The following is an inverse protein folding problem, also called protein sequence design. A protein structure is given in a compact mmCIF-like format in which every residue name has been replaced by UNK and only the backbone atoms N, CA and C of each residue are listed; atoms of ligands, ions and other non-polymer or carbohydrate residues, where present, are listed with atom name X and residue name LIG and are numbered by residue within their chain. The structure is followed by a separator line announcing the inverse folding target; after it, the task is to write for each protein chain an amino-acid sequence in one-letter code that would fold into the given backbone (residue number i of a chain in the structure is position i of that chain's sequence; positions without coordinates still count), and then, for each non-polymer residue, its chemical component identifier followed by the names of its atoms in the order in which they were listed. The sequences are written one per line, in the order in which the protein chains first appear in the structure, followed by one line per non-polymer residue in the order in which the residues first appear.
data_IF_759999975539
#
_entry.id   IF_759999975539
#
_cell.length_a   1.000
_cell.length_b   1.000
_cell.length_c   1.000
_cell.angle_alpha   90.00
_cell.angle_beta   90.00
_cell.angle_gamma   90.00
#
_symmetry.space_group_name_H-M   'P 1'
#
loop_
_entity.id
_entity.type
_entity.pdbx_description
1 polymer ?
#
# COMPACT_ATOMS: atom_id res chain seq x y z
N UNK A 1 -61.82 -20.82 4.09
CA UNK A 1 -61.41 -19.45 4.00
C UNK A 1 -60.08 -19.47 4.69
N UNK A 2 -58.89 -19.51 4.02
CA UNK A 2 -57.92 -20.47 4.81
C UNK A 2 -56.66 -18.74 4.40
N UNK A 3 -56.49 -18.26 5.99
CA UNK A 3 -56.23 -17.45 5.36
C UNK A 3 -54.31 -16.76 5.46
N UNK A 4 -54.12 -15.81 4.75
CA UNK A 4 -52.79 -15.46 4.54
C UNK A 4 -51.00 -16.18 5.76
N UNK A 5 -49.99 -16.34 5.16
CA UNK A 5 -49.15 -15.66 5.72
C UNK A 5 -48.15 -15.43 4.80
N UNK A 6 -47.86 -14.50 4.07
CA UNK A 6 -46.70 -13.94 2.95
C UNK A 6 -45.80 -13.02 4.16
N UNK A 7 -44.54 -14.53 4.37
CA UNK A 7 -43.28 -13.85 4.94
C UNK A 7 -42.43 -12.75 3.88
N UNK A 8 -42.48 -11.77 3.97
CA UNK A 8 -41.59 -11.12 3.24
C UNK A 8 -40.31 -10.72 3.68
N UNK A 9 -39.11 -11.88 3.14
CA UNK A 9 -37.76 -11.45 3.60
C UNK A 9 -37.43 -10.61 3.12
N UNK A 10 -37.04 -9.77 4.00
CA UNK A 10 -36.13 -8.51 3.54
C UNK A 10 -34.87 -8.91 3.66
N UNK A 11 -34.25 -9.29 2.41
CA UNK A 11 -32.58 -8.96 2.28
C UNK A 11 -32.39 -7.81 2.11
N UNK A 12 -31.57 -7.46 3.53
CA UNK A 12 -31.01 -5.99 3.36
C UNK A 12 -29.60 -6.65 2.67
N UNK A 13 -29.47 -6.44 2.25
CA UNK A 13 -28.56 -6.24 1.28
C UNK A 13 -27.15 -5.38 1.68
N UNK A 14 -26.36 -5.66 2.63
CA UNK A 14 -25.43 -5.08 3.29
C UNK A 14 -24.18 -4.54 2.53
N UNK A 15 -24.56 -3.35 1.58
CA UNK A 15 -23.50 -2.66 0.79
C UNK A 15 -21.94 -2.67 1.49
N UNK A 16 -21.48 -3.86 1.31
CA UNK A 16 -19.80 -3.87 1.80
C UNK A 16 -19.41 -2.18 1.04
N UNK A 17 -19.02 -1.25 1.56
CA UNK A 17 -18.32 -0.04 0.96
C UNK A 17 -17.23 -1.14 0.37
N UNK A 18 -17.04 -1.68 -1.09
CA UNK A 18 -16.34 -2.02 -1.76
C UNK A 18 -15.30 -1.01 -1.78
N UNK A 19 -14.11 -0.84 -1.55
CA UNK A 19 -13.18 0.35 -1.96
C UNK A 19 -13.40 0.68 -3.16
N UNK A 20 -13.00 2.34 -3.23
CA UNK A 20 -13.48 2.68 -4.71
C UNK A 20 -12.11 2.13 -5.25
N UNK A 21 -12.56 1.67 -6.56
CA UNK A 21 -11.22 0.25 -7.12
C UNK A 21 -10.10 1.69 -7.59
N UNK A 22 -10.33 3.26 -7.12
CA UNK A 22 -9.41 3.83 -7.59
C UNK A 22 -9.08 4.97 -6.36
N UNK A 23 -8.78 4.76 -5.67
CA UNK A 23 -8.50 5.96 -4.90
C UNK A 23 -7.02 6.05 -4.84
N UNK A 24 -5.99 6.92 -4.73
CA UNK A 24 -4.53 7.42 -4.71
C UNK A 24 -4.34 7.86 -3.21
N UNK A 25 -4.69 6.81 -2.04
CA UNK A 25 -4.23 6.98 -0.66
C UNK A 25 -3.18 6.39 -0.32
N UNK A 26 -2.29 6.55 0.84
CA UNK A 26 -1.28 5.99 1.61
C UNK A 26 -1.80 4.81 1.65
N UNK A 27 -2.90 4.58 2.36
CA UNK A 27 -3.51 3.21 3.19
C UNK A 27 -4.09 2.75 1.99
N UNK A 28 -4.15 2.65 0.94
CA UNK A 28 -4.95 2.09 -0.48
C UNK A 28 -3.56 1.66 -1.57
N UNK A 29 -2.70 2.48 -1.98
CA UNK A 29 -1.78 2.75 -2.91
C UNK A 29 -1.24 0.93 -2.79
N UNK A 30 -0.58 0.06 -1.74
CA UNK A 30 -0.37 -0.92 -2.19
C UNK A 30 -1.39 -1.80 -2.57
N UNK A 31 -2.51 -1.77 -2.20
CA UNK A 31 -3.38 -2.96 -3.08
C UNK A 31 -3.24 -2.79 -4.46
N UNK A 32 -3.37 -1.70 -4.79
CA UNK A 32 -3.50 -1.73 -6.37
C UNK A 32 -2.77 -3.32 -6.99
N UNK A 33 -3.36 -3.72 -8.13
CA UNK A 33 -2.61 -5.03 -8.72
C UNK A 33 -1.37 -4.98 -9.48
N UNK A 34 -1.19 -3.24 -9.96
CA UNK A 34 0.02 -3.18 -10.95
C UNK A 34 0.57 -2.55 -10.25
N UNK A 35 1.62 -2.63 -10.16
CA UNK A 35 2.78 -1.61 -9.65
C UNK A 35 3.86 -1.50 -10.22
N UNK A 36 4.36 -0.38 -10.75
CA UNK A 36 5.78 -0.36 -11.57
C UNK A 36 6.48 0.77 -10.92
N UNK A 37 7.77 1.10 -11.11
CA UNK A 37 8.96 1.49 -10.74
C UNK A 37 8.93 2.31 -11.86
N UNK A 38 8.88 4.14 -11.47
CA UNK A 38 9.21 4.98 -12.84
C UNK A 38 10.12 6.55 -12.48
N UNK A 39 9.76 7.20 -12.93
CA UNK A 39 10.64 8.55 -12.97
C UNK A 39 9.38 9.93 -13.18
N UNK A 40 9.52 11.05 -12.67
CA UNK A 40 8.58 12.40 -13.18
C UNK A 40 9.87 12.38 -14.31
N UNK A 41 8.85 13.19 -15.58
CA UNK A 41 9.51 12.85 -16.88
C UNK A 41 9.19 14.86 -17.80
N UNK A 42 9.07 15.57 -16.54
CA UNK A 42 8.38 16.91 -16.56
C UNK A 42 10.15 17.52 -17.54
N UNK A 43 9.71 19.26 -17.98
CA UNK A 43 10.46 19.78 -18.56
C UNK A 43 11.24 20.37 -16.91
N UNK A 44 13.10 20.84 -17.37
CA UNK A 44 13.93 21.47 -16.09
C UNK A 44 13.29 22.45 -15.83
N UNK A 45 12.66 23.01 -14.30
CA UNK A 45 12.39 23.97 -13.55
C UNK A 45 10.65 24.01 -13.90
N UNK A 46 9.97 23.03 -14.31
CA UNK A 46 8.67 22.71 -14.20
C UNK A 46 8.16 21.22 -13.41
N UNK A 47 8.02 21.45 -12.27
CA UNK A 47 7.84 20.98 -11.58
C UNK A 47 6.16 19.87 -11.84
N UNK A 48 5.67 18.54 -11.72
CA UNK A 48 4.88 17.75 -11.68
C UNK A 48 3.89 18.39 -10.65
N UNK A 49 2.92 18.88 -10.79
CA UNK A 49 1.59 19.12 -9.54
C UNK A 49 1.44 17.30 -9.08
N UNK A 50 1.00 17.02 -7.93
CA UNK A 50 0.93 16.44 -7.24
C UNK A 50 -0.89 16.48 -6.57
N UNK A 51 -1.89 16.16 -7.22
CA UNK A 51 -3.01 16.46 -6.61
C UNK A 51 -3.91 15.06 -5.57
N UNK A 52 -4.83 15.41 -4.33
CA UNK A 52 -5.18 14.86 -3.47
C UNK A 52 -6.36 13.91 -4.23
N UNK A 53 -6.29 12.86 -3.27
CA UNK A 53 -7.59 11.98 -4.03
C UNK A 53 -8.84 12.50 -3.29
N UNK A 54 -9.69 12.72 -3.61
CA UNK A 54 -10.99 13.43 -2.76
C UNK A 54 -12.51 13.72 -4.15
N UNK A 55 -13.08 14.41 -3.77
CA UNK A 55 -14.47 14.69 -4.66
C UNK A 55 -14.52 15.14 -5.54
N UNK A 56 -14.28 14.22 -6.95
CA UNK A 56 -13.53 15.01 -8.03
C UNK A 56 -12.47 15.44 -8.12
N UNK A 57 -11.72 14.87 -7.44
CA UNK A 57 -10.44 14.93 -7.90
C UNK A 57 -9.60 13.61 -8.12
N UNK A 58 -8.40 13.83 -9.46
CA UNK A 58 -7.83 14.80 -10.19
C UNK A 58 -8.49 16.05 -10.70
N UNK A 59 -9.65 15.65 -11.02
CA UNK A 59 -10.36 16.14 -12.23
C UNK A 59 -10.87 17.23 -12.07
N UNK A 60 -11.71 17.77 -11.11
CA UNK A 60 -11.96 18.85 -10.68
C UNK A 60 -11.34 19.83 -11.07
N UNK A 61 -11.68 21.25 -11.26
CA UNK A 61 -11.24 22.51 -11.21
C UNK A 61 -10.78 22.99 -9.81
N UNK A 62 -11.60 22.33 -9.01
CA UNK A 62 -11.83 22.61 -6.93
C UNK A 62 -10.46 21.76 -6.82
N UNK A 63 -9.87 21.37 -7.37
CA UNK A 63 -8.52 20.35 -6.80
C UNK A 63 -7.38 21.26 -6.89
N UNK A 64 -7.02 21.44 -5.16
CA UNK A 64 -5.81 22.17 -5.39
C UNK A 64 -4.62 21.42 -5.49
N UNK A 65 -3.42 21.85 -6.40
CA UNK A 65 -2.37 20.71 -6.16
C UNK A 65 -1.58 20.73 -4.06
N UNK A 66 -1.61 19.53 -4.02
CA UNK A 66 -1.11 19.51 -2.76
C UNK A 66 0.63 19.25 -2.35
N UNK A 67 1.47 18.88 -3.46
CA UNK A 67 2.65 18.62 -3.54
C UNK A 67 3.09 19.07 -4.98
N UNK A 68 4.22 18.84 -4.87
CA UNK A 68 5.31 19.00 -6.15
C UNK A 68 6.43 18.16 -6.55
N UNK A 69 6.16 17.25 -8.03
CA UNK A 69 7.78 16.21 -7.60
C UNK A 69 8.59 17.13 -8.84
N UNK A 70 9.52 17.31 -8.68
CA UNK A 70 10.64 17.51 -9.71
C UNK A 70 11.38 16.38 -11.01
N UNK A 71 11.58 16.86 -11.94
CA UNK A 71 12.36 16.02 -12.56
C UNK A 71 13.21 15.09 -12.53
N UNK A 72 13.04 14.05 -12.73
CA UNK A 72 13.93 12.70 -11.95
C UNK A 72 13.41 12.03 -11.02
N UNK A 73 12.61 12.57 -10.33
CA UNK A 73 12.29 11.81 -8.28
C UNK A 73 11.51 10.56 -9.35
N UNK A 74 12.23 9.58 -8.55
CA UNK A 74 11.76 8.28 -8.28
C UNK A 74 10.54 7.97 -8.02
N UNK A 75 9.39 7.35 -8.34
CA UNK A 75 8.51 6.85 -8.35
C UNK A 75 8.23 5.75 -8.14
N UNK A 76 6.70 4.70 -7.00
CA UNK A 76 6.17 4.47 -7.70
C UNK A 76 4.73 4.38 -8.20
N UNK A 77 4.32 3.59 -9.49
CA UNK A 77 3.35 4.11 -10.40
C UNK A 77 2.47 2.85 -10.40
N UNK A 78 1.28 3.35 -9.93
CA UNK A 78 0.09 2.39 -10.09
C UNK A 78 -0.57 3.06 -10.85
N UNK A 79 -1.14 2.48 -12.03
CA UNK A 79 -1.63 3.33 -13.25
C UNK A 79 -3.62 3.10 -13.21
N UNK A 80 -3.87 3.67 -12.90
CA UNK A 80 -5.37 3.41 -12.36
C UNK A 80 -6.27 4.55 -14.45
N UNK A 81 -5.55 4.93 -14.74
CA UNK A 81 -6.11 5.67 -16.02
C UNK A 81 -4.83 6.17 -17.11
N UNK A 82 -5.76 6.32 -18.35
CA UNK A 82 -4.79 6.74 -19.32
C UNK A 82 -4.42 8.12 -19.43
N UNK A 83 -4.92 9.11 -18.61
CA UNK A 83 -4.60 10.21 -17.82
C UNK A 83 -4.01 10.64 -16.53
N UNK A 84 -4.49 9.93 -15.64
CA UNK A 84 -4.04 9.99 -14.42
C UNK A 84 -3.56 8.91 -14.13
N UNK A 85 -1.79 8.90 -13.04
CA UNK A 85 -1.49 7.70 -12.24
C UNK A 85 -1.36 7.83 -10.89
N UNK A 86 -1.79 7.20 -10.45
CA UNK A 86 -1.54 7.23 -8.81
C UNK A 86 0.47 7.00 -8.40
N UNK A 87 0.56 7.76 -7.86
CA UNK A 87 1.92 7.78 -7.48
C UNK A 87 2.36 7.95 -6.01
N UNK A 88 3.59 6.89 -5.69
CA UNK A 88 3.90 7.12 -4.21
C UNK A 88 5.63 7.35 -4.90
N UNK A 89 5.84 8.70 -4.14
CA UNK A 89 7.25 9.66 -4.03
C UNK A 89 7.51 9.02 -2.43
N UNK A 90 8.46 8.41 -2.06
CA UNK A 90 9.46 8.34 -1.07
C UNK A 90 10.50 9.32 -0.92
N UNK A 91 10.85 10.52 -0.45
CA UNK A 91 11.74 10.97 -0.21
C UNK A 91 12.37 11.52 1.38
N UNK A 92 13.61 11.52 1.65
CA UNK A 92 14.47 11.13 2.28
C UNK A 92 13.25 10.90 4.14
N UNK A 93 12.94 12.01 4.54
CA UNK A 93 11.74 11.69 5.64
C UNK A 93 10.67 12.15 5.47
N UNK A 94 10.10 12.00 4.56
CA UNK A 94 8.62 11.96 4.15
C UNK A 94 8.10 11.01 2.94
N UNK A 95 6.90 11.14 2.85
CA UNK A 95 5.67 10.67 1.19
C UNK A 95 4.85 11.54 0.76
N UNK A 96 5.02 11.15 -0.51
CA UNK A 96 3.94 11.70 -1.23
C UNK A 96 3.45 11.00 -2.30
N UNK A 97 1.74 10.42 -1.76
CA UNK A 97 0.51 9.91 -2.51
C UNK A 97 -0.42 10.74 -3.32
N UNK A 98 -0.45 10.50 -4.07
CA UNK A 98 -0.88 11.21 -4.59
C UNK A 98 -1.42 11.00 -6.40
N UNK A 99 -2.54 12.05 -6.99
CA UNK A 99 -2.26 11.66 -8.38
C UNK A 99 -1.43 12.97 -9.40
N UNK A 100 -0.68 12.32 -9.89
CA UNK A 100 0.17 13.22 -11.51
C UNK A 100 -0.79 12.90 -12.67
N UNK A 101 -0.38 13.71 -13.55
CA UNK A 101 -0.53 13.07 -14.93
C UNK A 101 -0.02 12.50 -15.81
N UNK A 102 -0.44 11.03 -16.10
CA UNK A 102 0.39 10.01 -16.88
C UNK A 102 1.61 11.03 -17.47
N UNK A 103 1.20 11.22 -18.83
CA UNK A 103 2.03 12.24 -19.29
C UNK A 103 3.21 12.51 -18.91
N UNK A 104 3.53 13.12 -17.78
CA UNK A 104 4.48 13.43 -16.74
C UNK A 104 5.24 12.64 -16.06
N UNK A 105 5.53 11.56 -16.04
CA UNK A 105 5.49 10.29 -15.53
C UNK A 105 6.21 9.36 -16.77
N UNK A 106 7.36 8.57 -16.79
CA UNK A 106 7.51 7.58 -17.31
C UNK A 106 8.31 6.36 -16.46
N UNK A 107 7.38 5.32 -17.04
CA UNK A 107 8.06 3.96 -16.69
C UNK A 107 9.73 3.91 -16.43
N UNK A 108 10.25 3.28 -15.74
CA UNK A 108 11.44 2.50 -16.15
C UNK A 108 11.62 1.03 -15.91
N UNK A 109 12.46 0.21 -16.39
CA UNK A 109 12.49 -1.24 -16.76
C UNK A 109 13.35 -1.37 -14.82
N UNK A 110 12.15 -3.10 -14.76
CA UNK A 110 12.31 -3.72 -13.50
C UNK A 110 13.87 -3.72 -13.24
N UNK A 111 14.16 -3.88 -12.24
CA UNK A 111 15.10 -4.16 -11.62
C UNK A 111 15.96 -5.63 -11.77
N UNK A 112 16.67 -6.20 -11.43
CA UNK A 112 16.91 -7.95 -10.85
C UNK A 112 16.34 -8.42 -9.68
N UNK A 113 15.44 -9.38 -9.89
CA UNK A 113 14.65 -10.38 -8.86
C UNK A 113 15.27 -11.13 -7.87
N UNK A 114 17.18 -11.06 -7.89
CA UNK A 114 17.94 -11.79 -6.94
C UNK A 114 17.35 -11.61 -5.38
N UNK A 115 17.05 -13.14 -5.28
CA UNK A 115 17.26 -12.90 -3.88
C UNK A 115 17.81 -12.30 -2.91
N UNK A 116 18.71 -12.07 -2.81
CA UNK A 116 19.97 -11.09 -1.71
C UNK A 116 18.78 -9.67 -1.78
N UNK A 117 18.41 -8.92 -3.14
CA UNK A 117 17.24 -7.79 -2.80
C UNK A 117 16.69 -7.98 -1.60
N UNK A 118 15.84 -8.40 -1.84
CA UNK A 118 14.97 -9.38 -0.11
C UNK A 118 15.43 -8.71 0.73
N UNK A 119 16.71 -9.41 1.18
CA UNK A 119 17.19 -9.74 2.67
C UNK A 119 17.43 -8.49 3.47
N UNK A 120 17.31 -8.16 4.14
CA UNK A 120 17.38 -7.02 5.30
C UNK A 120 16.12 -6.34 6.53
N UNK A 121 16.51 -5.52 6.67
CA UNK A 121 15.56 -5.00 7.66
C UNK A 121 14.80 -3.82 6.67
N UNK A 122 13.42 -3.83 6.71
CA UNK A 122 12.99 -2.80 6.22
C UNK A 122 11.47 -1.58 7.11
N UNK A 123 11.70 -0.61 6.69
CA UNK A 123 11.14 0.07 7.63
C UNK A 123 10.08 1.54 6.70
N UNK A 124 8.81 1.44 7.36
CA UNK A 124 7.74 2.28 6.51
C UNK A 124 7.71 3.41 6.94
N UNK A 125 8.39 4.38 5.68
CA UNK A 125 8.02 5.62 5.84
C UNK A 125 6.79 6.33 6.77
N UNK A 126 7.30 7.03 7.75
CA UNK A 126 6.22 7.36 8.99
C UNK A 126 6.54 6.43 10.37
N UNK A 127 7.59 5.19 9.92
CA UNK A 127 8.17 4.69 11.20
C UNK A 127 7.38 3.78 12.39
N UNK A 128 5.76 3.46 11.92
CA UNK A 128 5.08 2.40 12.57
C UNK A 128 5.05 1.41 12.29
N UNK A 129 5.52 0.75 11.64
CA UNK A 129 5.81 -0.88 10.91
C UNK A 129 7.16 -1.08 10.43
N UNK A 130 7.71 -2.19 10.88
CA UNK A 130 9.31 -3.15 10.50
C UNK A 130 8.88 -4.45 10.02
N UNK A 131 9.57 -4.10 8.92
CA UNK A 131 10.14 -5.86 8.17
C UNK A 131 11.35 -6.31 8.42
N UNK A 132 11.07 -7.67 8.46
CA UNK A 132 12.77 -8.28 8.56
C UNK A 132 12.82 -9.48 7.83
N UNK A 133 13.25 -9.48 6.90
CA UNK A 133 13.51 -10.44 5.36
C UNK A 133 15.26 -11.58 5.66
N UNK A 134 14.98 -12.44 5.88
CA UNK A 134 16.25 -13.03 6.38
C UNK A 134 16.09 -14.27 5.20
N UNK A 135 17.32 -15.12 4.97
CA UNK A 135 17.08 -16.47 4.14
C UNK A 135 16.90 -17.63 5.05
N UNK A 136 16.37 -18.43 5.02
CA UNK A 136 16.32 -19.99 5.78
C UNK A 136 17.31 -20.74 5.61
N UNK A 137 17.14 -21.69 6.28
CA UNK A 137 17.98 -23.15 5.80
C UNK A 137 18.03 -24.11 4.05
N UNK A 138 16.61 -24.05 3.94
CA UNK A 138 15.77 -24.77 3.32
C UNK A 138 15.98 -23.83 1.73
N UNK A 139 16.44 -22.60 1.82
CA UNK A 139 16.59 -21.20 0.61
C UNK A 139 14.94 -20.84 0.48
N UNK A 140 14.41 -21.04 1.47
CA UNK A 140 13.08 -19.71 1.52
C UNK A 140 13.51 -18.43 2.04
N UNK A 141 12.66 -17.71 2.25
CA UNK A 141 12.94 -16.13 2.36
C UNK A 141 11.81 -16.48 3.99
N UNK A 142 12.20 -16.51 5.49
CA UNK A 142 11.38 -15.92 6.45
C UNK A 142 11.63 -14.27 6.59
N UNK A 143 9.66 -14.20 6.61
CA UNK A 143 9.67 -12.64 6.85
C UNK A 143 8.73 -13.21 7.90
N UNK A 144 9.68 -11.47 8.95
CA UNK A 144 9.03 -11.21 10.26
C UNK A 144 8.07 -9.61 10.21
N UNK A 145 7.56 -9.15 10.97
CA UNK A 145 7.05 -7.80 11.12
C UNK A 145 6.33 -7.21 12.24
N UNK A 146 6.61 -6.23 12.25
CA UNK A 146 5.89 -6.05 13.58
C UNK A 146 5.09 -4.33 13.57
N UNK A 147 3.98 -3.98 13.61
CA UNK A 147 3.46 -2.72 13.89
C UNK A 147 2.43 -2.24 14.75
N UNK A 148 2.22 -1.03 14.66
CA UNK A 148 1.88 -0.09 15.98
C UNK A 148 0.85 1.09 15.40
N UNK A 149 -0.26 1.05 15.95
CA UNK A 149 -1.10 2.26 15.64
C UNK A 149 -1.64 3.20 16.96
N UNK A 150 -1.27 4.20 17.46
CA UNK A 150 -1.30 4.90 18.55
C UNK A 150 -2.58 5.73 18.36
N UNK A 151 -3.92 5.39 19.30
CA UNK A 151 -4.63 6.63 19.09
C UNK A 151 -4.49 7.36 19.66
N UNK A 152 -5.91 8.09 20.28
CA UNK A 152 -6.73 9.49 21.08
C UNK A 152 -6.31 8.65 22.49
N UNK A 153 -6.14 9.42 23.63
CA UNK A 153 -6.54 8.88 25.29
C UNK A 153 -7.61 8.17 25.15
N UNK A 154 -7.65 6.89 25.66
CA UNK A 154 -8.35 6.18 26.40
C UNK A 154 -9.17 6.69 27.84
N UNK A 155 -10.48 6.00 28.28
CA UNK A 155 -11.43 6.52 29.32
C UNK A 155 -10.01 6.99 30.64
N UNK A 156 -9.20 6.27 30.85
CA UNK A 156 -8.37 6.68 32.22
C UNK A 156 -7.16 7.43 31.55
N UNK A 157 -7.01 8.25 30.26
CA UNK A 157 -6.01 9.36 29.88
C UNK A 157 -4.79 8.41 29.35
N UNK A 158 -4.67 6.92 29.58
CA UNK A 158 -3.65 6.52 28.19
C UNK A 158 -3.63 6.57 27.09
N UNK A 159 -2.66 6.51 26.10
CA UNK A 159 -3.12 6.23 24.67
C UNK A 159 -3.38 4.94 24.54
N UNK A 160 -4.40 4.80 23.44
CA UNK A 160 -4.69 3.36 22.88
C UNK A 160 -3.99 3.31 22.01
N UNK A 161 -3.34 1.69 22.27
CA UNK A 161 -2.42 1.29 21.40
C UNK A 161 -2.70 -0.24 20.72
N UNK A 162 -2.94 -0.19 19.45
CA UNK A 162 -2.95 -1.60 18.90
C UNK A 162 -1.78 -1.96 18.41
N UNK A 163 -1.62 -2.89 18.26
CA UNK A 163 -0.32 -4.03 17.67
C UNK A 163 -0.75 -4.71 16.24
N UNK A 164 0.24 -5.22 15.34
CA UNK A 164 0.08 -6.38 14.98
C UNK A 164 0.63 -6.57 14.35
N UNK A 165 1.25 -8.26 14.04
CA UNK A 165 2.61 -9.33 13.72
C UNK A 165 2.13 -9.73 12.42
N UNK A 166 2.98 -9.84 11.49
CA UNK A 166 3.13 -10.72 10.76
C UNK A 166 4.22 -11.68 10.57
N UNK A 167 4.46 -13.28 10.64
CA UNK A 167 4.79 -14.11 10.33
C UNK A 167 4.86 -15.19 8.86
N UNK A 168 5.91 -15.75 8.56
CA UNK A 168 5.90 -16.58 7.54
C UNK A 168 7.22 -16.99 6.66
N UNK A 169 7.49 -18.00 6.03
CA UNK A 169 8.07 -18.59 5.22
C UNK A 169 7.46 -18.40 3.46
N UNK A 170 8.45 -18.00 2.50
CA UNK A 170 7.93 -18.14 0.99
C UNK A 170 9.04 -18.02 0.06
N UNK A 171 9.09 -18.54 -1.37
CA UNK A 171 10.03 -18.30 -2.07
C UNK A 171 9.50 -17.03 -3.23
N UNK A 172 9.72 -16.02 -3.29
CA UNK A 172 10.21 -15.36 -4.33
C UNK A 172 9.68 -15.63 -5.43
N UNK A 173 8.40 -15.19 -6.07
CA UNK A 173 8.26 -15.72 -7.54
C UNK A 173 8.37 -13.87 -8.40
N UNK A 174 9.35 -13.95 -9.02
CA UNK A 174 10.13 -12.53 -9.50
C UNK A 174 10.24 -11.88 -8.72
N UNK A 175 9.26 -10.43 -9.00
CA UNK A 175 8.90 -9.48 -7.86
C UNK A 175 8.34 -9.70 -7.04
N UNK A 176 7.52 -10.44 -6.88
CA UNK A 176 6.89 -10.54 -5.73
C UNK A 176 6.90 -11.71 -5.02
N UNK A 177 6.53 -11.63 -3.69
CA UNK A 177 6.24 -12.62 -2.19
C UNK A 177 5.08 -12.93 -1.74
N UNK A 178 4.72 -13.53 -1.67
CA UNK A 178 3.27 -14.20 -1.01
C UNK A 178 3.38 -15.48 0.25
N UNK A 179 2.97 -14.03 2.17
CA UNK A 179 2.98 -15.20 2.96
C UNK A 179 1.36 -15.57 3.79
N UNK A 180 1.36 -15.87 4.01
CA UNK A 180 0.02 -16.89 4.43
C UNK A 180 -0.55 -18.14 3.84
N UNK A 181 -1.93 -18.36 4.15
CA UNK A 181 -2.94 -18.80 3.15
C UNK A 181 -4.08 -18.07 2.73
N UNK A 182 -4.38 -17.68 1.61
CA UNK A 182 -5.43 -17.05 1.09
C UNK A 182 -6.70 -18.06 1.41
N UNK A 183 -6.66 -19.04 1.62
CA UNK A 183 -7.79 -20.06 1.80
C UNK A 183 -8.54 -19.96 2.75
N UNK A 184 -7.64 -19.97 4.17
CA UNK A 184 -7.72 -19.93 5.42
C UNK A 184 -8.28 -18.66 6.17
N UNK A 185 -9.42 -19.12 6.73
CA UNK A 185 -10.17 -18.09 6.74
C UNK A 185 -9.45 -17.47 8.67
N UNK A 186 -9.81 -16.36 8.79
CA UNK A 186 -9.24 -15.64 9.73
C UNK A 186 -7.65 -15.55 10.08
N UNK A 187 -6.81 -15.85 8.92
CA UNK A 187 -5.72 -15.75 8.84
C UNK A 187 -4.45 -14.36 8.44
N UNK A 188 -3.82 -14.11 8.81
CA UNK A 188 -3.09 -13.30 8.34
C UNK A 188 -2.54 -13.42 6.85
N UNK A 189 -2.99 -13.05 5.87
CA UNK A 189 -1.84 -12.90 4.49
C UNK A 189 -2.19 -11.64 4.40
N UNK A 190 -0.27 -11.73 3.79
CA UNK A 190 0.56 -10.43 3.20
C UNK A 190 1.14 -10.57 1.76
N UNK A 191 0.87 -9.41 1.17
CA UNK A 191 1.92 -9.90 -0.20
C UNK A 191 2.94 -8.22 -0.27
N UNK A 192 3.70 -8.79 -0.65
CA UNK A 192 5.22 -8.61 -1.09
C UNK A 192 5.66 -7.77 -2.27
N UNK A 193 5.85 -6.69 -2.77
CA UNK A 193 6.14 -6.31 -3.90
C UNK A 193 7.92 -5.62 -4.31
N UNK A 194 9.04 -6.38 -4.37
CA UNK A 194 10.13 -5.55 -4.65
C UNK A 194 10.62 -5.01 -5.66
N UNK A 195 9.98 -3.54 -5.96
CA UNK A 195 10.54 -2.71 -6.68
C UNK A 195 11.84 -1.79 -6.34
N UNK A 196 13.31 -1.89 -7.16
CA UNK A 196 14.02 -1.61 -6.63
C UNK A 196 14.45 -1.71 -5.11
N UNK A 197 14.51 -0.61 -4.70
CA UNK A 197 15.03 -0.40 -3.46
C UNK A 197 13.48 -0.39 -2.22
N UNK A 198 12.44 -0.38 -2.73
CA UNK A 198 11.29 -0.48 -2.04
C UNK A 198 10.68 -1.46 -1.98
N UNK A 199 10.21 -1.99 -0.96
CA UNK A 199 9.49 -3.10 -0.69
C UNK A 199 7.86 -2.40 -0.25
N UNK A 200 6.86 -2.98 -1.27
CA UNK A 200 5.64 -2.43 -1.45
C UNK A 200 4.80 -3.81 -0.89
N UNK A 201 3.99 -3.23 0.75
CA UNK A 201 3.25 -4.70 1.42
C UNK A 201 1.74 -4.37 1.61
N UNK A 202 1.17 -4.98 1.21
CA UNK A 202 -0.07 -5.78 1.36
C UNK A 202 -0.87 -6.41 1.97
N UNK A 203 -1.89 -6.02 2.92
CA UNK A 203 -2.38 -7.53 3.83
C UNK A 203 -3.41 -7.42 3.98
N UNK A 204 -4.10 -8.32 4.45
CA UNK A 204 -5.64 -8.73 4.22
C UNK A 204 -6.40 -8.05 5.47
N UNK A 205 -5.75 -7.14 6.39
CA UNK A 205 -6.49 -6.79 7.33
C UNK A 205 -6.66 -7.80 8.61
N UNK A 206 -5.95 -9.24 8.67
CA UNK A 206 -5.78 -9.89 9.71
C UNK A 206 -4.51 -9.91 10.28
N UNK A 207 -3.60 -9.28 9.77
CA UNK A 207 -2.32 -9.05 10.32
C UNK A 207 -1.64 -8.59 12.08
N UNK A 208 -3.02 -7.42 12.28
CA UNK A 208 -3.11 -6.84 13.17
C UNK A 208 -4.67 -6.61 13.74
N UNK A 209 -4.32 -5.42 14.92
CA UNK A 209 -5.49 -5.31 15.73
C UNK A 209 -5.91 -4.06 15.06
N UNK A 210 -7.32 -3.76 15.63
CA UNK A 210 -8.07 -2.86 15.23
C UNK A 210 -7.24 -1.27 14.71
N UNK A 211 -7.31 -0.77 13.27
CA UNK A 211 -6.27 -0.21 12.87
C UNK A 211 -5.28 -0.42 12.39
N UNK A 212 -4.97 -1.32 12.70
CA UNK A 212 -2.82 -2.05 12.96
C UNK A 212 -2.95 -2.79 11.32
N UNK A 213 -2.74 -1.79 10.09
CA UNK A 213 -2.00 -2.56 8.64
C UNK A 213 -0.48 -2.43 8.32
N UNK A 214 -0.01 -3.28 7.62
CA UNK A 214 1.21 -3.51 6.87
C UNK A 214 1.01 -2.72 5.67
N UNK A 215 0.08 -2.29 5.21
CA UNK A 215 -0.36 -1.65 3.98
C UNK A 215 0.43 0.02 3.72
N UNK A 216 1.77 -0.30 3.49
CA UNK A 216 3.05 0.60 3.02
C UNK A 216 3.55 0.51 2.24
N UNK A 217 4.40 1.46 1.89
CA UNK A 217 6.06 1.47 0.85
C UNK A 217 6.98 1.50 2.04
N UNK A 218 7.90 0.67 2.29
CA UNK A 218 8.78 0.12 3.26
C UNK A 218 10.17 0.49 2.56
N UNK A 219 11.25 1.42 3.10
CA UNK A 219 12.56 1.39 2.54
C UNK A 219 13.49 0.31 3.52
N UNK A 220 14.59 -0.27 3.01
CA UNK A 220 15.50 -0.82 3.32
C UNK A 220 16.46 -0.14 4.33
N UNK A 221 16.80 -0.37 5.28
CA UNK A 221 17.74 0.42 6.18
C UNK A 221 19.28 -0.36 6.12
N UNK A 222 20.36 0.59 5.78
CA UNK A 222 21.35 0.31 5.55
C UNK A 222 22.37 0.43 6.89
#
# INVERSE_FOLDING_TARGET
MRLFLMTAIMLLSGQALAAEPDTCRNGAFPSYPEISYGEVSVSAGQPAAVFPDGEGCPDSSSCSQKDALKKGDKVLIAHASDRWSCVWYSGKHSEVVGWIASQNIRALPERDTSMKNWLGNWKSIGGAARIMIRQSADGQLTVTGTARWVGGPGPTGERIIHFGDLSGTARPAGHQLRIGDPEAAYTCVASFRLLHDQLVVSDNGLCGGANVRFDAVYRKQH
#
